data_IF_854991348226
#
_entry.id   IF_854991348226
#
_cell.length_a   1.000
_cell.length_b   1.000
_cell.length_c   1.000
_cell.angle_alpha   90.00
_cell.angle_beta   90.00
_cell.angle_gamma   90.00
#
_symmetry.space_group_name_H-M   'P 1'
#
loop_
_entity.id
_entity.type
_entity.pdbx_description
1 polymer ?
#
# COMPACT_ATOMS: atom_id res chain seq x y z
N UNK A 1 30.10 -22.42 0.23
CA UNK A 1 29.08 -21.59 -0.45
C UNK A 1 27.75 -21.83 0.32
N UNK A 2 27.70 -21.31 1.38
CA UNK A 2 25.75 -21.47 2.19
C UNK A 2 24.80 -21.33 1.43
N UNK A 3 24.06 -21.90 0.70
CA UNK A 3 22.79 -22.13 0.29
C UNK A 3 21.08 -21.63 1.38
N UNK A 4 21.52 -20.70 1.94
CA UNK A 4 20.44 -20.49 2.84
C UNK A 4 19.15 -20.90 1.86
N UNK A 5 18.82 -22.20 2.80
CA UNK A 5 17.22 -22.22 1.94
C UNK A 5 16.09 -22.19 2.39
N UNK A 6 15.62 -21.30 3.50
CA UNK A 6 14.75 -20.80 3.87
C UNK A 6 13.94 -19.47 3.22
N UNK A 7 12.66 -19.48 3.42
CA UNK A 7 11.96 -18.65 3.38
C UNK A 7 12.06 -17.05 4.28
N UNK A 8 12.78 -16.20 4.33
CA UNK A 8 12.46 -15.36 5.29
C UNK A 8 11.92 -13.97 5.32
N UNK A 9 11.09 -13.70 6.50
CA UNK A 9 10.38 -12.10 6.50
C UNK A 9 10.81 -11.27 6.82
N UNK A 10 11.02 -10.29 6.40
CA UNK A 10 11.74 -9.10 6.69
C UNK A 10 11.68 -7.85 6.43
N UNK A 11 10.72 -6.91 7.14
CA UNK A 11 10.21 -5.01 7.00
C UNK A 11 8.80 -5.27 6.22
N UNK A 12 8.14 -6.72 6.56
CA UNK A 12 6.86 -6.79 5.66
C UNK A 12 7.33 -7.30 4.41
N UNK A 13 7.85 -8.01 4.51
CA UNK A 13 8.34 -8.58 2.96
C UNK A 13 8.97 -9.98 3.19
N UNK A 14 8.60 -11.06 2.49
CA UNK A 14 8.89 -12.52 2.41
C UNK A 14 10.01 -12.40 0.96
N UNK A 15 11.35 -12.70 1.47
CA UNK A 15 12.63 -12.68 0.56
C UNK A 15 12.68 -14.17 -0.13
N UNK A 16 12.20 -14.95 -0.71
CA UNK A 16 12.39 -16.17 -1.33
C UNK A 16 13.42 -16.26 -2.40
N UNK A 17 14.65 -17.09 -2.77
CA UNK A 17 15.52 -16.95 -3.92
C UNK A 17 15.79 -15.68 -4.44
N UNK A 18 16.34 -14.79 -3.72
CA UNK A 18 16.80 -13.20 -4.29
C UNK A 18 15.62 -12.77 -4.78
N UNK A 19 14.04 -12.98 -4.66
CA UNK A 19 12.48 -12.35 -4.94
C UNK A 19 12.25 -11.90 -3.92
N UNK A 20 11.59 -10.59 -3.75
CA UNK A 20 11.19 -9.49 -2.42
C UNK A 20 9.38 -9.56 -3.11
N UNK A 21 8.97 -10.15 -2.47
CA UNK A 21 7.75 -10.68 -2.49
C UNK A 21 6.98 -9.48 -1.26
N UNK A 22 5.27 -9.28 -1.58
CA UNK A 22 4.42 -9.07 -0.52
C UNK A 22 4.02 -9.79 0.36
N UNK A 23 4.45 -9.28 1.53
CA UNK A 23 3.60 -10.14 2.96
C UNK A 23 1.65 -10.50 2.94
N UNK A 24 1.09 -11.51 2.08
CA UNK A 24 -0.15 -11.82 2.55
C UNK A 24 -0.75 -11.23 3.01
N UNK A 25 -0.61 -10.92 4.65
CA UNK A 25 -1.40 -10.52 5.36
C UNK A 25 -1.32 -9.13 5.44
N UNK A 26 -0.03 -8.15 4.77
CA UNK A 26 -0.25 -7.03 4.91
C UNK A 26 -1.42 -6.87 3.26
N UNK A 27 -1.24 -7.33 2.45
CA UNK A 27 -2.00 -7.19 1.24
C UNK A 27 -3.51 -7.82 1.96
N UNK A 28 -4.01 -8.43 2.31
CA UNK A 28 -5.43 -8.56 2.76
C UNK A 28 -5.84 -7.61 4.22
N UNK A 29 -4.70 -7.02 4.73
CA UNK A 29 -5.26 -5.56 5.44
C UNK A 29 -5.56 -4.43 4.66
N UNK A 30 -5.06 -4.48 3.44
CA UNK A 30 -5.44 -3.68 2.40
C UNK A 30 -6.57 -3.69 1.69
N UNK A 31 -6.67 -4.58 1.37
CA UNK A 31 -8.48 -5.10 0.77
C UNK A 31 -9.49 -5.20 1.95
N UNK A 32 -9.14 -5.29 2.83
CA UNK A 32 -10.56 -5.03 3.99
C UNK A 32 -10.46 -3.87 4.66
N UNK A 33 -9.72 -2.97 3.95
CA UNK A 33 -9.57 -1.80 4.42
C UNK A 33 -10.68 -0.46 4.30
N UNK A 34 -11.52 -0.44 5.43
CA UNK A 34 -12.82 0.63 5.47
C UNK A 34 -12.93 1.59 4.44
N UNK A 35 -13.66 2.08 3.69
CA UNK A 35 -13.58 3.52 3.14
C UNK A 35 -13.01 4.57 4.33
N UNK A 36 -12.15 5.28 3.56
CA UNK A 36 -11.55 6.37 4.52
C UNK A 36 -13.07 7.16 5.28
N UNK A 37 -13.37 7.46 6.07
CA UNK A 37 -14.02 8.61 6.79
C UNK A 37 -14.02 10.02 6.71
N UNK A 38 -12.58 10.20 6.87
CA UNK A 38 -11.97 11.43 6.79
C UNK A 38 -10.86 11.86 6.09
N UNK A 39 -10.13 12.77 5.55
CA UNK A 39 -8.95 13.36 5.09
C UNK A 39 -7.29 12.65 5.87
N UNK A 40 -7.81 12.14 7.40
CA UNK A 40 -6.38 11.52 8.29
C UNK A 40 -6.78 10.13 7.75
N UNK A 41 -7.65 9.76 7.31
CA UNK A 41 -8.13 8.07 6.96
C UNK A 41 -7.14 7.87 5.92
N UNK A 42 -7.64 9.22 5.10
CA UNK A 42 -7.07 8.54 3.57
C UNK A 42 -5.50 9.21 3.34
N UNK A 43 -4.98 9.75 4.44
CA UNK A 43 -3.44 9.81 4.57
C UNK A 43 -2.39 8.40 5.16
N UNK A 44 -3.84 8.28 5.77
CA UNK A 44 -3.08 6.72 6.61
C UNK A 44 -2.97 5.56 5.34
N UNK A 45 -4.27 5.63 4.75
CA UNK A 45 -4.17 4.69 3.72
C UNK A 45 -3.12 4.96 2.55
N UNK A 46 -3.34 5.69 1.89
CA UNK A 46 -2.22 6.65 1.01
C UNK A 46 -0.70 6.39 1.69
N UNK A 47 -0.40 6.47 2.86
CA UNK A 47 1.00 6.24 3.06
C UNK A 47 1.52 4.87 3.07
N UNK A 48 0.09 3.81 3.75
CA UNK A 48 0.52 2.36 3.02
C UNK A 48 0.57 2.32 1.99
N UNK A 49 -0.47 2.50 1.26
CA UNK A 49 -0.05 2.39 -0.09
C UNK A 49 0.90 2.65 -1.04
N UNK A 50 1.71 3.76 -0.52
CA UNK A 50 2.78 4.52 -1.09
C UNK A 50 4.15 3.44 -0.78
N UNK A 51 4.25 2.62 0.40
CA UNK A 51 5.02 1.75 0.43
C UNK A 51 4.98 0.36 -0.31
N UNK A 52 3.93 -0.27 -0.58
CA UNK A 52 3.86 -1.06 -1.72
C UNK A 52 3.20 -1.00 -3.33
N UNK A 53 4.04 1.06 -3.34
CA UNK A 53 3.33 1.12 -4.83
C UNK A 53 4.73 0.55 -6.05
N UNK A 54 5.75 -0.04 -5.40
CA UNK A 54 6.58 -0.62 -6.30
C UNK A 54 5.63 -2.37 -6.99
N UNK A 55 4.52 -2.72 -6.61
CA UNK A 55 3.99 -3.87 -6.93
C UNK A 55 2.98 -3.11 -7.56
N UNK A 56 2.51 -1.94 -7.58
CA UNK A 56 1.03 -1.64 -8.70
C UNK A 56 1.44 -1.23 -9.36
N UNK A 57 0.99 -1.94 -10.95
CA UNK A 57 1.50 -1.35 -12.24
C UNK A 57 0.31 0.01 -12.24
N UNK A 58 0.65 1.17 -12.50
CA UNK A 58 -0.26 2.06 -12.68
C UNK A 58 -0.79 2.95 -11.38
N UNK A 59 0.40 2.38 -10.31
CA UNK A 59 -0.10 3.26 -8.80
C UNK A 59 -0.46 4.50 -8.76
N UNK A 60 0.57 5.67 -9.43
CA UNK A 60 0.37 6.48 -9.85
C UNK A 60 -0.47 7.50 -10.29
N UNK A 61 -1.53 6.92 -11.19
CA UNK A 61 -3.17 7.16 -11.82
C UNK A 61 -3.68 6.68 -10.88
N UNK A 62 -4.08 5.44 -10.71
CA UNK A 62 -5.45 5.25 -9.25
C UNK A 62 -5.32 6.00 -8.26
N UNK A 63 -4.17 6.40 -7.74
CA UNK A 63 -3.67 7.22 -6.41
C UNK A 63 -4.14 8.61 -6.45
N UNK A 64 -4.09 9.18 -7.96
CA UNK A 64 -4.28 10.69 -8.44
C UNK A 64 -5.44 11.05 -7.40
N UNK A 65 -6.61 10.80 -7.72
CA UNK A 65 -7.92 11.19 -7.47
C UNK A 65 -8.02 11.19 -6.28
N UNK A 66 -7.39 9.92 -4.93
CA UNK A 66 -7.15 10.31 -3.87
C UNK A 66 -6.46 11.24 -3.35
N UNK A 67 -5.26 11.70 -4.23
CA UNK A 67 -4.25 12.48 -3.25
C UNK A 67 -5.08 13.69 -3.86
N UNK A 68 -5.27 14.55 -4.96
CA UNK A 68 -6.12 15.60 -5.24
C UNK A 68 -6.90 15.67 -4.09
N UNK A 69 -8.22 14.97 -3.56
CA UNK A 69 -9.11 15.01 -2.44
C UNK A 69 -7.78 15.42 -1.05
N UNK A 70 -6.95 15.50 -0.99
CA UNK A 70 -5.73 15.79 0.38
C UNK A 70 -5.42 17.19 -0.18
N UNK A 71 -5.28 17.87 -0.95
CA UNK A 71 -5.14 19.25 -1.36
C UNK A 71 -5.81 20.24 -0.35
N UNK A 72 -5.54 21.09 0.32
CA UNK A 72 -5.69 22.57 0.38
C UNK A 72 -6.98 23.28 -0.29
N UNK A 73 -7.34 22.91 -1.33
CA UNK A 73 -8.67 24.06 -1.89
C UNK A 73 -9.67 22.73 -1.73
N UNK A 74 -9.39 21.45 -1.69
CA UNK A 74 -10.53 20.91 -1.93
C UNK A 74 -11.22 20.38 -0.75
N UNK A 75 -12.56 20.44 -0.58
CA UNK A 75 -13.67 20.05 0.41
C UNK A 75 -13.48 18.23 0.43
N UNK A 76 -13.64 17.94 1.54
CA UNK A 76 -13.87 15.97 1.81
C UNK A 76 -15.70 16.28 1.11
N UNK A 77 -14.95 15.55 0.21
CA UNK A 77 -16.00 14.93 -1.20
C UNK A 77 -15.91 13.58 -1.01
N UNK A 78 -15.77 12.28 -0.55
CA UNK A 78 -16.06 11.07 -0.92
C UNK A 78 -16.77 9.91 -1.08
N UNK A 79 -16.42 10.01 -2.62
CA UNK A 79 -18.07 8.96 -3.42
C UNK A 79 -17.53 7.44 -3.43
N UNK A 80 -18.34 7.01 -2.88
CA UNK A 80 -18.17 5.49 -3.01
C UNK A 80 -18.04 5.19 -4.83
#
# INVERSE_FOLDING_TARGET
MLVCSGDYQFLWHIVKRGRIRMDPKKVQAIEEWQPPSDVHDLRSFLGLANYYRRFVKGYSEIARPMTDLLKKTETWDWTP
#
